data_IF_532018349498
#
_entry.id   IF_532018349498
#
_cell.length_a   1.000
_cell.length_b   1.000
_cell.length_c   1.000
_cell.angle_alpha   90.00
_cell.angle_beta   90.00
_cell.angle_gamma   90.00
#
_symmetry.space_group_name_H-M   'P 1'
#
loop_
_entity.id
_entity.type
_entity.pdbx_description
1 polymer ?
#
# COMPACT_ATOMS: atom_id res chain seq x y z
N UNK A 1 9.31 -43.57 83.23
CA UNK A 1 8.25 -44.45 83.39
C UNK A 1 6.64 -44.09 83.09
N UNK A 2 6.16 -43.91 82.52
CA UNK A 2 4.84 -43.07 82.29
C UNK A 2 4.59 -42.89 80.68
N UNK A 3 3.47 -44.07 80.00
CA UNK A 3 2.95 -43.91 78.77
C UNK A 3 1.82 -42.45 78.77
N UNK A 4 1.75 -41.81 77.43
CA UNK A 4 0.55 -40.90 76.88
C UNK A 4 0.82 -41.69 75.42
N UNK A 5 -0.41 -42.26 75.26
CA UNK A 5 -1.26 -41.97 74.88
C UNK A 5 -2.09 -41.24 73.21
N UNK A 6 -1.39 -41.78 72.51
CA UNK A 6 -1.82 -41.36 70.70
C UNK A 6 -2.93 -40.52 70.52
N UNK A 7 -2.42 -39.64 69.83
CA UNK A 7 -3.47 -38.65 69.02
C UNK A 7 -3.88 -39.57 67.87
N UNK A 8 -5.12 -40.57 67.71
CA UNK A 8 -5.72 -40.93 66.58
C UNK A 8 -6.31 -39.25 66.25
N UNK A 9 -6.00 -38.77 64.89
CA UNK A 9 -5.77 -37.85 64.22
C UNK A 9 -5.21 -38.04 62.53
N UNK A 10 -6.99 -37.89 61.68
CA UNK A 10 -7.22 -37.53 60.24
C UNK A 10 -6.35 -38.45 59.46
N UNK A 11 -6.92 -39.16 59.29
CA UNK A 11 -6.86 -40.49 57.72
C UNK A 11 -7.67 -40.29 57.16
N UNK A 12 -8.86 -40.17 57.66
CA UNK A 12 -10.39 -40.31 56.91
C UNK A 12 -10.50 -38.81 56.23
N UNK A 13 -9.78 -37.98 56.45
CA UNK A 13 -10.11 -36.52 55.71
C UNK A 13 -9.64 -36.10 54.73
N UNK A 14 -8.83 -37.08 54.44
CA UNK A 14 -8.05 -36.96 52.68
C UNK A 14 -8.33 -37.65 51.39
N UNK A 15 -9.24 -38.95 51.82
CA UNK A 15 -9.84 -39.70 51.29
C UNK A 15 -10.72 -39.16 50.42
N UNK A 16 -12.01 -38.63 51.34
CA UNK A 16 -13.34 -38.05 51.10
C UNK A 16 -12.93 -36.65 49.87
N UNK A 17 -11.94 -36.10 50.53
CA UNK A 17 -11.70 -34.45 49.11
C UNK A 17 -10.75 -34.66 48.47
N UNK A 18 -10.26 -35.95 47.56
CA UNK A 18 -10.08 -36.37 46.41
C UNK A 18 -10.54 -36.88 46.06
N UNK A 19 -11.64 -37.73 46.34
CA UNK A 19 -13.01 -38.12 45.35
C UNK A 19 -14.10 -36.85 45.00
N UNK A 20 -14.31 -35.64 45.78
CA UNK A 20 -15.06 -34.89 45.92
C UNK A 20 -13.80 -33.94 45.07
N UNK A 21 -13.14 -33.37 44.92
CA UNK A 21 -12.20 -32.82 43.53
C UNK A 21 -12.36 -33.23 42.08
N UNK A 22 -12.86 -34.50 42.42
CA UNK A 22 -12.50 -35.21 40.77
C UNK A 22 -14.05 -35.03 40.35
N UNK A 23 -15.52 -35.57 41.40
CA UNK A 23 -16.35 -35.13 41.16
C UNK A 23 -17.06 -33.78 40.73
N UNK A 24 -15.92 -32.95 41.15
CA UNK A 24 -16.15 -31.29 41.07
C UNK A 24 -15.79 -31.10 39.82
N UNK A 25 -14.10 -31.46 39.36
CA UNK A 25 -13.57 -31.27 37.94
C UNK A 25 -15.08 -31.88 36.81
N UNK A 26 -15.64 -33.26 37.16
CA UNK A 26 -16.08 -33.55 36.44
C UNK A 26 -17.25 -32.62 36.06
N UNK A 27 -17.85 -32.61 36.92
CA UNK A 27 -19.02 -31.53 37.27
C UNK A 27 -18.77 -29.93 36.25
N UNK A 28 -17.43 -29.41 36.59
CA UNK A 28 -16.84 -28.55 35.89
C UNK A 28 -17.21 -28.18 34.34
N UNK A 29 -16.42 -29.71 33.88
CA UNK A 29 -15.95 -30.52 32.76
C UNK A 29 -17.39 -30.17 31.93
N UNK A 30 -19.12 -30.88 32.70
CA UNK A 30 -20.11 -31.29 31.98
C UNK A 30 -20.69 -29.90 31.84
N UNK A 31 -20.56 -28.87 33.02
CA UNK A 31 -20.99 -27.28 32.64
C UNK A 31 -20.40 -26.70 31.87
N UNK A 32 -19.14 -26.63 31.25
CA UNK A 32 -17.92 -26.11 30.58
C UNK A 32 -19.15 -26.72 29.11
N UNK A 33 -18.80 -28.25 28.99
CA UNK A 33 -18.99 -28.91 27.45
C UNK A 33 -20.73 -28.18 27.74
N UNK A 34 -21.88 -28.33 28.41
CA UNK A 34 -22.68 -27.69 27.99
C UNK A 34 -23.20 -26.07 27.45
N UNK A 35 -22.01 -25.51 28.47
CA UNK A 35 -22.05 -23.95 27.95
C UNK A 35 -21.43 -24.01 26.35
N UNK A 36 -20.64 -24.58 26.15
CA UNK A 36 -19.96 -25.03 24.50
C UNK A 36 -20.86 -25.14 23.52
N UNK A 37 -21.80 -26.40 23.95
CA UNK A 37 -23.12 -26.71 23.00
C UNK A 37 -24.04 -25.64 22.89
N UNK A 38 -24.19 -25.24 24.43
CA UNK A 38 -25.31 -23.80 24.03
C UNK A 38 -24.58 -22.34 23.42
N UNK A 39 -23.45 -21.83 22.99
CA UNK A 39 -22.62 -21.42 22.47
C UNK A 39 -22.46 -21.63 21.12
N UNK A 40 -22.84 -22.88 20.47
CA UNK A 40 -22.58 -23.29 19.39
C UNK A 40 -24.15 -23.45 18.44
N UNK A 41 -24.88 -23.94 19.77
CA UNK A 41 -26.51 -23.61 19.28
C UNK A 41 -26.46 -22.44 19.13
N UNK A 42 -26.74 -20.84 19.57
CA UNK A 42 -27.00 -20.08 20.11
C UNK A 42 -25.93 -19.26 18.13
N UNK A 43 -24.86 -19.84 18.25
CA UNK A 43 -24.43 -19.35 16.70
C UNK A 43 -25.19 -19.78 15.58
N UNK A 44 -25.31 -20.66 15.83
CA UNK A 44 -26.48 -21.53 14.46
C UNK A 44 -27.56 -20.90 14.67
N UNK A 45 -28.32 -20.65 15.38
CA UNK A 45 -29.76 -19.61 15.53
C UNK A 45 -29.58 -18.44 15.03
N UNK A 46 -28.05 -17.80 15.24
CA UNK A 46 -27.75 -16.49 14.43
C UNK A 46 -27.38 -16.23 13.24
N UNK A 47 -26.64 -17.39 12.55
CA UNK A 47 -26.92 -17.84 11.15
C UNK A 47 -28.07 -18.36 10.96
N UNK A 48 -28.87 -19.44 11.35
CA UNK A 48 -30.11 -19.17 10.20
C UNK A 48 -31.12 -17.88 10.75
N UNK A 49 -31.10 -16.65 11.35
CA UNK A 49 -31.91 -15.49 11.73
C UNK A 49 -31.15 -14.59 10.73
N UNK A 50 -29.92 -14.74 10.83
CA UNK A 50 -29.06 -14.23 9.58
C UNK A 50 -29.82 -14.38 8.02
N UNK A 51 -29.67 -15.62 7.91
CA UNK A 51 -29.97 -16.32 6.69
C UNK A 51 -31.58 -15.90 6.06
N UNK A 52 -32.42 -15.92 6.90
CA UNK A 52 -34.40 -15.25 7.09
C UNK A 52 -33.96 -13.99 6.80
N UNK A 53 -33.34 -13.16 7.62
CA UNK A 53 -32.86 -11.58 7.45
C UNK A 53 -32.59 -11.50 6.08
N UNK A 54 -31.75 -12.39 5.28
CA UNK A 54 -31.16 -12.07 4.12
C UNK A 54 -32.25 -11.98 2.85
N UNK A 55 -33.03 -13.22 2.96
CA UNK A 55 -33.91 -13.88 2.31
C UNK A 55 -35.23 -12.55 2.08
N UNK A 56 -35.30 -11.74 3.49
CA UNK A 56 -36.90 -10.90 3.49
C UNK A 56 -36.47 -9.30 3.11
N UNK A 57 -34.81 -9.38 2.65
CA UNK A 57 -34.52 -7.80 2.11
C UNK A 57 -34.05 -8.39 0.52
N UNK A 58 -34.04 -9.74 0.37
CA UNK A 58 -33.68 -9.55 -0.80
C UNK A 58 -35.12 -9.57 -1.53
N UNK A 59 -36.19 -10.47 -0.99
CA UNK A 59 -37.26 -10.17 -1.65
C UNK A 59 -38.04 -8.93 -1.74
N UNK A 60 -37.77 -8.05 -0.99
CA UNK A 60 -37.86 -6.76 -0.76
C UNK A 60 -37.28 -5.69 -1.75
N UNK A 61 -36.01 -6.18 -2.34
CA UNK A 61 -35.75 -5.31 -3.68
C UNK A 61 -35.36 -6.33 -4.67
N UNK A 62 -36.26 -7.19 -5.07
CA UNK A 62 -36.61 -7.84 -6.11
C UNK A 62 -38.36 -7.19 -6.15
N UNK A 63 -39.24 -7.10 -5.05
CA UNK A 63 -40.33 -6.26 -5.37
C UNK A 63 -39.99 -4.56 -5.62
N UNK A 64 -39.33 -3.84 -5.17
CA UNK A 64 -38.72 -2.60 -5.48
C UNK A 64 -38.10 -2.52 -7.04
N UNK A 65 -37.83 -3.51 -7.33
CA UNK A 65 -36.75 -3.32 -8.77
C UNK A 65 -37.89 -3.66 -10.03
N UNK A 66 -38.81 -4.59 -9.84
CA UNK A 66 -40.09 -5.24 -10.48
C UNK A 66 -41.18 -3.70 -10.11
N UNK A 67 -41.71 -3.03 -9.51
CA UNK A 67 -41.78 -2.16 -9.41
C UNK A 67 -41.49 -0.87 -10.04
N UNK A 68 -40.05 -0.10 -9.89
CA UNK A 68 -39.66 0.49 -10.69
C UNK A 68 -39.31 0.32 -12.28
N UNK A 69 -39.57 -0.93 -12.50
CA UNK A 69 -39.37 -1.30 -14.31
C UNK A 69 -40.89 -1.31 -14.27
N UNK A 70 -41.81 -1.71 -14.19
CA UNK A 70 -43.23 -1.21 -14.30
C UNK A 70 -43.27 -0.01 -14.44
N UNK A 71 -42.83 1.10 -13.60
CA UNK A 71 -43.09 2.71 -13.50
C UNK A 71 -42.18 3.50 -14.87
N UNK A 72 -41.65 2.33 -15.53
CA UNK A 72 -41.02 2.93 -16.72
C UNK A 72 -39.31 3.65 -15.89
N UNK A 73 -39.11 3.57 -14.64
CA UNK A 73 -38.00 4.50 -14.36
C UNK A 73 -36.55 3.70 -14.04
N UNK A 74 -36.90 2.55 -14.60
CA UNK A 74 -35.35 1.39 -14.86
C UNK A 74 -35.89 0.65 -16.08
N UNK A 75 -34.81 -0.23 -16.00
CA UNK A 75 -34.60 -0.84 -17.48
C UNK A 75 -34.72 -2.44 -17.08
N UNK A 76 -35.43 -3.21 -17.65
CA UNK A 76 -35.33 -4.54 -16.77
C UNK A 76 -33.57 -5.29 -16.64
N UNK A 77 -33.06 -4.65 -17.79
CA UNK A 77 -31.27 -5.19 -17.39
C UNK A 77 -30.78 -4.19 -15.92
N UNK A 78 -31.26 -3.01 -15.54
CA UNK A 78 -30.74 -2.47 -14.95
C UNK A 78 -31.54 -3.32 -13.15
N UNK A 79 -32.66 -3.90 -13.28
CA UNK A 79 -33.15 -4.34 -12.14
C UNK A 79 -32.11 -5.48 -12.03
N UNK A 80 -31.81 -6.30 -13.17
CA UNK A 80 -31.37 -7.50 -13.17
C UNK A 80 -29.51 -7.49 -12.91
N UNK A 81 -29.14 -6.28 -13.09
CA UNK A 81 -27.97 -5.58 -11.99
C UNK A 81 -27.76 -5.25 -11.18
N UNK A 82 -28.92 -4.71 -10.35
CA UNK A 82 -28.86 -4.31 -8.59
C UNK A 82 -29.13 -5.57 -7.91
N UNK A 83 -30.29 -6.81 -8.68
CA UNK A 83 -30.16 -7.78 -8.17
C UNK A 83 -29.02 -9.22 -7.61
N UNK A 84 -27.97 -8.65 -9.00
CA UNK A 84 -26.81 -9.02 -9.12
C UNK A 84 -25.92 -8.82 -7.90
N UNK A 85 -25.45 -7.49 -8.04
CA UNK A 85 -25.17 -6.57 -7.24
C UNK A 85 -25.00 -7.31 -5.63
N UNK A 86 -26.07 -7.02 -5.26
CA UNK A 86 -26.85 -7.53 -3.56
C UNK A 86 -26.10 -8.80 -3.48
N UNK A 87 -26.79 -9.83 -4.92
CA UNK A 87 -26.26 -11.39 -4.36
C UNK A 87 -24.90 -11.41 -4.51
N UNK A 88 -23.93 -10.68 -5.15
CA UNK A 88 -22.10 -10.58 -4.90
C UNK A 88 -22.02 -10.25 -4.09
N UNK A 89 -22.58 -8.97 -3.10
CA UNK A 89 -22.42 -8.48 -1.92
C UNK A 89 -22.11 -9.89 -0.77
N UNK A 90 -23.61 -10.09 -0.84
CA UNK A 90 -23.87 -11.30 0.51
C UNK A 90 -22.85 -12.16 0.32
N UNK A 91 -23.18 -13.39 -1.06
CA UNK A 91 -21.28 -14.52 -1.25
C UNK A 91 -20.48 -13.76 -0.84
N UNK A 92 -20.30 -12.75 -0.89
CA UNK A 92 -18.63 -11.98 -0.06
C UNK A 92 -19.14 -11.93 1.41
N UNK A 93 -19.97 -11.49 1.67
CA UNK A 93 -20.40 -11.56 2.98
C UNK A 93 -20.75 -13.04 4.15
N UNK A 94 -21.03 -13.66 3.40
CA UNK A 94 -20.86 -15.16 3.86
C UNK A 94 -19.66 -15.64 3.57
N UNK A 95 -18.91 -15.42 2.89
CA UNK A 95 -17.69 -16.55 2.37
C UNK A 95 -17.56 -16.96 1.46
N UNK A 96 -18.89 -17.17 0.53
CA UNK A 96 -19.02 -18.07 -1.00
C UNK A 96 -18.03 -17.62 -1.69
N UNK A 97 -17.89 -16.20 -1.88
CA UNK A 97 -17.03 -15.70 -3.11
C UNK A 97 -16.09 -15.09 -3.06
N UNK A 98 -14.22 -14.69 -2.99
CA UNK A 98 -13.46 -14.01 -2.61
C UNK A 98 -13.69 -12.37 -3.15
N UNK A 99 -13.90 -11.70 -2.46
CA UNK A 99 -13.93 -10.09 -2.73
C UNK A 99 -13.36 -9.67 -4.08
N UNK A 100 -12.05 -9.69 -4.84
CA UNK A 100 -11.31 -9.68 -5.54
C UNK A 100 -12.00 -9.98 -7.04
N UNK A 101 -12.75 -11.19 -6.90
CA UNK A 101 -13.20 -11.90 -7.90
C UNK A 101 -14.23 -11.47 -8.03
N UNK A 102 -15.43 -10.96 -6.95
CA UNK A 102 -16.49 -9.76 -6.98
C UNK A 102 -16.56 -8.85 -7.61
N UNK A 103 -15.44 -8.39 -7.14
CA UNK A 103 -15.04 -6.82 -7.94
C UNK A 103 -14.92 -7.05 -9.37
N UNK A 104 -14.06 -8.04 -9.40
CA UNK A 104 -13.71 -8.37 -11.39
C UNK A 104 -15.20 -8.78 -11.75
N UNK A 105 -16.22 -9.54 -11.51
CA UNK A 105 -17.42 -9.70 -11.93
C UNK A 105 -18.86 -8.69 -11.91
N UNK A 106 -18.60 -7.74 -10.83
CA UNK A 106 -19.28 -6.45 -11.02
C UNK A 106 -18.90 -5.38 -11.95
N UNK A 107 -17.75 -5.43 -12.19
CA UNK A 107 -16.84 -4.68 -13.06
C UNK A 107 -17.32 -4.84 -14.93
N UNK A 108 -17.31 -5.96 -14.77
CA UNK A 108 -17.88 -7.03 -16.22
C UNK A 108 -19.06 -6.51 -16.29
N UNK A 109 -20.22 -7.09 -15.21
CA UNK A 109 -21.19 -6.98 -15.56
C UNK A 109 -22.18 -5.55 -15.85
N UNK A 110 -21.65 -4.52 -15.24
CA UNK A 110 -21.49 -3.08 -15.28
C UNK A 110 -20.88 -2.56 -16.75
N UNK A 111 -20.06 -2.98 -17.01
CA UNK A 111 -19.76 -2.75 -18.67
C UNK A 111 -20.49 -2.90 -19.55
N UNK A 112 -21.39 -4.56 -19.36
CA UNK A 112 -22.12 -5.13 -20.06
C UNK A 112 -23.65 -4.26 -20.25
N UNK A 113 -23.97 -3.77 -18.82
CA UNK A 113 -25.25 -2.98 -18.75
C UNK A 113 -25.03 -1.57 -19.74
N UNK A 114 -23.67 -1.14 -19.24
CA UNK A 114 -22.83 0.02 -20.21
C UNK A 114 -23.52 -0.19 -21.98
N UNK A 115 -22.86 -0.86 -22.53
CA UNK A 115 -23.22 -1.40 -23.62
C UNK A 115 -24.51 -1.37 -24.03
N UNK A 116 -25.09 -2.73 -23.38
CA UNK A 116 -26.67 -2.62 -23.68
C UNK A 116 -27.36 -1.78 -23.71
N UNK A 117 -26.87 -0.64 -23.16
CA UNK A 117 -27.84 0.71 -23.23
C UNK A 117 -27.31 1.74 -24.00
N UNK A 118 -26.32 1.59 -25.07
CA UNK A 118 -25.41 2.54 -25.72
C UNK A 118 -24.92 3.09 -24.46
N UNK A 119 -24.62 3.39 -23.50
CA UNK A 119 -23.73 4.43 -22.99
C UNK A 119 -22.17 4.41 -22.87
N UNK A 120 -21.60 3.83 -23.76
CA UNK A 120 -20.49 3.23 -24.40
C UNK A 120 -20.19 2.25 -25.41
N UNK A 121 -19.39 2.34 -26.18
CA UNK A 121 -19.07 1.41 -26.47
C UNK A 121 -18.50 -0.10 -25.99
N UNK A 122 -18.03 -1.04 -26.72
CA UNK A 122 -17.56 -2.45 -26.19
C UNK A 122 -16.31 -1.96 -25.93
N UNK A 123 -15.27 -1.01 -26.59
CA UNK A 123 -14.00 -1.05 -26.50
C UNK A 123 -13.79 0.14 -25.53
N UNK A 124 -14.75 0.84 -25.33
CA UNK A 124 -14.60 1.86 -23.94
C UNK A 124 -15.30 1.19 -22.43
N UNK A 125 -15.71 0.06 -23.32
CA UNK A 125 -16.19 -0.72 -21.48
C UNK A 125 -14.99 -1.61 -21.00
N UNK A 126 -14.41 -2.43 -22.15
CA UNK A 126 -13.15 -3.03 -21.77
C UNK A 126 -12.02 -2.58 -21.00
N UNK A 127 -12.10 -1.25 -22.10
CA UNK A 127 -10.56 -0.46 -21.16
C UNK A 127 -11.04 0.12 -19.79
N UNK A 128 -12.45 0.52 -19.88
CA UNK A 128 -12.75 1.04 -18.26
C UNK A 128 -12.32 -0.19 -17.26
N UNK A 129 -13.10 -1.29 -17.71
CA UNK A 129 -12.66 -2.70 -16.63
C UNK A 129 -11.51 -3.21 -16.35
N UNK A 130 -10.61 -2.96 -17.04
CA UNK A 130 -9.19 -3.15 -17.49
C UNK A 130 -8.43 -2.05 -16.19
N UNK A 131 -8.74 -0.74 -16.76
CA UNK A 131 -8.18 0.61 -15.45
C UNK A 131 -8.71 0.27 -14.54
N UNK A 132 -10.18 0.13 -13.93
CA UNK A 132 -10.61 -0.19 -13.04
C UNK A 132 -9.83 -1.65 -12.14
N UNK A 133 -9.82 -2.18 -12.66
CA UNK A 133 -9.25 -3.74 -12.09
C UNK A 133 -7.85 -3.61 -11.76
N UNK A 134 -6.90 -2.62 -12.98
CA UNK A 134 -5.86 -2.29 -12.64
C UNK A 134 -5.35 -1.53 -11.04
N UNK A 135 -6.07 -0.37 -10.99
CA UNK A 135 -6.40 0.24 -9.95
C UNK A 135 -6.49 -0.64 -8.97
N UNK A 136 -7.75 -0.92 -8.58
CA UNK A 136 -7.92 -2.65 -7.71
C UNK A 136 -7.04 -3.30 -6.94
N UNK A 137 -6.13 -3.62 -7.99
CA UNK A 137 -5.23 -4.19 -7.72
C UNK A 137 -3.48 -4.11 -7.32
N UNK A 138 -3.57 -2.72 -7.71
CA UNK A 138 -2.29 -1.71 -7.69
C UNK A 138 -2.25 -0.51 -6.87
N UNK A 139 -2.21 -0.62 -5.58
CA UNK A 139 -2.18 0.96 -4.75
C UNK A 139 -1.02 1.49 -5.41
N UNK A 140 -1.19 2.78 -5.13
CA UNK A 140 -0.42 4.13 -5.40
C UNK A 140 1.07 4.01 -5.74
N UNK A 141 1.37 4.16 -6.69
CA UNK A 141 3.28 4.25 -6.89
C UNK A 141 4.38 5.03 -5.70
N UNK A 142 5.33 3.98 -4.95
CA UNK A 142 6.44 4.44 -4.40
C UNK A 142 6.91 5.73 -4.89
N UNK A 143 7.72 6.50 -4.24
CA UNK A 143 7.85 7.63 -5.03
C UNK A 143 9.14 7.04 -5.71
N UNK A 144 10.19 6.32 -4.78
CA UNK A 144 11.37 5.17 -5.16
C UNK A 144 11.39 4.59 -6.60
N UNK A 145 10.21 4.18 -6.92
CA UNK A 145 10.10 3.38 -8.49
C UNK A 145 10.13 4.17 -9.78
N UNK A 146 9.63 5.52 -8.99
CA UNK A 146 10.01 6.57 -10.61
C UNK A 146 10.97 6.40 -11.37
N UNK A 147 10.76 6.63 -12.47
CA UNK A 147 12.03 6.47 -13.73
C UNK A 147 12.47 7.44 -13.46
N UNK A 148 13.66 7.53 -13.49
CA UNK A 148 14.73 8.83 -13.31
C UNK A 148 15.95 8.46 -14.13
N UNK A 149 16.51 9.92 -14.57
CA UNK A 149 17.68 10.01 -15.65
C UNK A 149 18.79 9.28 -14.76
N UNK A 150 18.99 9.28 -12.95
CA UNK A 150 20.45 9.06 -12.66
C UNK A 150 19.62 8.52 -11.45
N UNK A 151 20.96 7.76 -10.74
CA UNK A 151 20.67 6.89 -9.17
C UNK A 151 20.29 8.35 -8.52
N UNK A 152 20.83 9.33 -8.48
CA UNK A 152 20.80 10.83 -7.73
C UNK A 152 19.55 11.38 -7.45
N UNK A 153 18.93 11.05 -9.27
CA UNK A 153 17.73 11.63 -9.39
C UNK A 153 16.65 10.58 -8.71
N UNK A 154 16.80 9.52 -8.32
CA UNK A 154 16.05 8.33 -7.76
C UNK A 154 16.23 8.70 -6.21
N UNK A 155 17.21 8.51 -5.75
CA UNK A 155 17.45 9.00 -4.15
C UNK A 155 16.92 9.90 -4.28
N UNK A 156 16.58 11.32 -4.81
CA UNK A 156 15.80 12.43 -4.51
C UNK A 156 14.19 12.16 -4.81
N UNK A 157 14.38 11.73 -5.23
CA UNK A 157 12.43 11.05 -5.65
C UNK A 157 12.03 10.32 -4.75
N UNK A 158 12.70 9.36 -4.14
CA UNK A 158 12.72 7.90 -3.14
C UNK A 158 12.29 8.97 -2.01
N UNK A 159 12.40 10.15 -1.57
CA UNK A 159 12.52 11.43 0.02
C UNK A 159 10.97 12.12 -0.31
N UNK A 160 10.64 12.33 -1.59
CA UNK A 160 9.43 13.13 -1.89
C UNK A 160 7.68 11.96 -1.59
N UNK A 161 6.74 12.85 -2.29
CA UNK A 161 5.69 12.14 -2.22
C UNK A 161 5.94 11.43 -3.65
N UNK A 162 4.84 10.78 -4.27
CA UNK A 162 4.81 10.18 -5.11
C UNK A 162 4.11 11.51 -6.03
N UNK A 163 4.81 11.64 -7.46
CA UNK A 163 4.09 12.93 -8.80
C UNK A 163 3.87 11.73 -9.86
N UNK A 164 2.97 12.76 -10.69
CA UNK A 164 2.59 12.75 -12.21
C UNK A 164 3.95 12.06 -12.90
N UNK A 165 3.65 11.09 -13.69
CA UNK A 165 4.87 10.48 -14.39
C UNK A 165 5.23 9.09 -14.59
N UNK A 166 6.03 8.46 -15.22
CA UNK A 166 6.61 7.05 -15.73
C UNK A 166 6.75 6.49 -14.40
N UNK A 167 6.14 5.30 -14.17
CA UNK A 167 7.09 4.91 -12.85
C UNK A 167 7.17 2.86 -13.19
N UNK A 168 8.05 2.52 -12.40
CA UNK A 168 8.74 1.13 -12.85
C UNK A 168 7.66 0.13 -12.18
N UNK A 169 7.12 -0.18 -12.54
CA UNK A 169 5.72 -1.42 -11.99
C UNK A 169 6.50 -2.48 -12.61
N UNK A 170 6.46 -2.99 -13.80
CA UNK A 170 6.73 -4.17 -14.08
C UNK A 170 8.41 -3.99 -14.67
N UNK A 171 8.53 -5.84 -14.69
CA UNK A 171 9.94 -6.12 -15.59
C UNK A 171 10.43 -5.28 -16.89
N UNK A 172 10.79 -4.11 -16.95
CA UNK A 172 11.19 -3.87 -18.17
C UNK A 172 10.40 -2.96 -18.81
N UNK A 173 9.19 -2.90 -17.99
CA UNK A 173 8.22 -1.38 -18.64
C UNK A 173 7.74 -0.62 -17.54
N UNK A 174 7.86 0.47 -18.15
CA UNK A 174 7.36 1.71 -17.29
C UNK A 174 5.82 1.71 -17.43
N UNK A 175 5.33 2.17 -16.85
CA UNK A 175 3.25 2.53 -16.65
C UNK A 175 3.55 4.30 -16.37
N UNK A 176 2.61 4.94 -16.76
CA UNK A 176 2.27 6.06 -16.15
C UNK A 176 1.13 6.03 -14.83
N UNK A 177 1.42 7.23 -14.02
CA UNK A 177 0.50 8.06 -13.04
C UNK A 177 0.51 9.36 -13.60
N UNK A 178 -1.34 9.10 -12.85
CA UNK A 178 -1.60 10.97 -12.80
C UNK A 178 -1.50 11.72 -12.13
N UNK A 179 -1.04 10.61 -11.10
CA UNK A 179 -1.53 11.86 -9.64
C UNK A 179 -2.26 11.29 -8.93
N UNK A 180 -3.39 10.94 -9.02
CA UNK A 180 -4.46 9.92 -8.61
C UNK A 180 -4.40 8.84 -8.67
N UNK A 181 -4.57 8.02 -10.23
CA UNK A 181 -4.34 6.83 -10.68
C UNK A 181 -3.47 6.12 -11.40
N UNK A 182 -3.24 5.09 -11.77
CA UNK A 182 -2.15 4.33 -12.61
C UNK A 182 -3.52 4.64 -14.07
N UNK A 183 -2.61 5.19 -15.10
CA UNK A 183 -3.24 4.84 -16.94
C UNK A 183 -2.69 3.20 -17.03
N UNK A 184 -3.70 3.27 -18.23
CA UNK A 184 -3.41 1.96 -18.78
C UNK A 184 -2.29 2.61 -19.90
N UNK A 185 -1.44 3.83 -20.14
CA UNK A 185 -0.19 3.70 -20.68
C UNK A 185 0.77 3.22 -20.34
N UNK A 186 1.96 2.84 -21.27
CA UNK A 186 2.85 1.69 -20.65
C UNK A 186 3.95 1.93 -21.82
N UNK A 187 5.41 2.16 -21.96
CA UNK A 187 6.57 2.01 -22.39
C UNK A 187 7.50 1.31 -21.99
N UNK A 188 8.59 0.51 -22.90
CA UNK A 188 9.70 0.47 -22.31
C UNK A 188 10.04 1.00 -21.27
N UNK A 189 10.75 0.50 -20.34
CA UNK A 189 11.23 1.56 -19.21
C UNK A 189 12.49 2.05 -19.77
N UNK A 190 13.48 1.57 -20.45
CA UNK A 190 14.48 1.98 -21.34
C UNK A 190 14.09 3.65 -22.37
N UNK A 191 13.18 3.41 -22.99
CA UNK A 191 12.35 4.94 -23.69
C UNK A 191 11.92 5.60 -22.51
N UNK A 192 11.19 5.42 -21.25
CA UNK A 192 11.03 6.09 -20.62
C UNK A 192 12.26 6.74 -19.61
N UNK A 193 13.44 5.93 -19.43
CA UNK A 193 14.55 6.67 -18.93
C UNK A 193 15.35 7.73 -20.43
N UNK A 194 15.39 7.53 -21.14
CA UNK A 194 15.67 8.20 -22.56
C UNK A 194 14.38 9.86 -22.01
N UNK A 195 13.28 9.44 -22.32
CA UNK A 195 12.37 10.41 -22.01
C UNK A 195 13.22 11.26 -20.42
N UNK A 196 12.88 11.26 -19.47
CA UNK A 196 13.16 11.49 -18.33
C UNK A 196 14.85 12.05 -18.54
N UNK A 197 15.37 11.62 -19.21
CA UNK A 197 17.01 12.49 -19.67
C UNK A 197 16.65 13.49 -20.30
N UNK A 198 16.24 13.12 -21.14
CA UNK A 198 16.09 14.77 -22.19
C UNK A 198 15.10 15.71 -21.77
N UNK A 199 14.19 15.87 -21.10
CA UNK A 199 13.56 16.51 -20.22
C UNK A 199 14.51 17.02 -19.04
N UNK A 200 15.11 16.37 -18.24
CA UNK A 200 16.10 17.15 -17.56
C UNK A 200 17.05 17.63 -18.25
N UNK A 201 17.65 17.17 -19.35
CA UNK A 201 19.07 18.27 -20.13
C UNK A 201 17.85 19.45 -20.82
N UNK A 202 16.53 19.63 -20.91
CA UNK A 202 16.08 20.48 -21.12
C UNK A 202 15.81 21.74 -20.74
N UNK A 203 15.93 21.55 -18.95
CA UNK A 203 15.59 22.71 -18.25
C UNK A 203 16.19 23.88 -18.08
N UNK A 204 16.99 24.14 -19.29
CA UNK A 204 17.62 25.52 -18.96
C UNK A 204 16.83 26.91 -19.80
N UNK A 205 15.79 26.52 -19.66
CA UNK A 205 14.88 27.93 -20.39
C UNK A 205 13.54 28.15 -19.24
N UNK A 206 13.75 27.49 -18.22
CA UNK A 206 12.20 28.04 -17.65
C UNK A 206 12.29 28.52 -16.00
N UNK A 207 12.53 29.72 -15.80
CA UNK A 207 12.68 30.66 -14.91
C UNK A 207 13.67 30.07 -13.28
N UNK A 208 14.67 29.60 -13.42
CA UNK A 208 15.07 28.61 -12.95
C UNK A 208 16.53 28.90 -12.54
N UNK A 209 16.67 29.72 -11.32
CA UNK A 209 18.02 30.36 -10.64
C UNK A 209 18.80 29.69 -10.80
N UNK A 210 19.77 29.62 -11.57
CA UNK A 210 21.16 29.28 -11.63
C UNK A 210 22.11 29.34 -10.33
N UNK A 211 22.52 28.21 -10.07
CA UNK A 211 22.98 28.48 -8.52
C UNK A 211 24.91 28.67 -8.66
N UNK A 212 25.15 28.90 -7.78
CA UNK A 212 26.65 29.78 -7.94
C UNK A 212 27.23 28.23 -7.90
N UNK A 213 28.46 28.45 -8.87
CA UNK A 213 29.52 27.01 -8.68
C UNK A 213 30.56 27.20 -7.58
N UNK A 214 30.97 28.62 -7.41
CA UNK A 214 31.68 29.44 -6.73
C UNK A 214 31.53 29.23 -4.97
N UNK A 215 30.29 29.26 -4.74
CA UNK A 215 29.19 28.80 -3.59
C UNK A 215 29.42 27.23 -3.09
N UNK A 216 28.66 26.63 -3.84
CA UNK A 216 28.25 25.06 -3.98
C UNK A 216 30.08 24.83 -4.23
N UNK A 217 31.80 24.79 -4.17
CA UNK A 217 32.80 24.36 -4.42
C UNK A 217 32.75 25.17 -3.16
N UNK A 218 33.10 26.21 -2.56
CA UNK A 218 33.09 26.64 -1.36
C UNK A 218 32.55 25.60 0.20
N UNK A 219 31.23 25.67 -0.31
CA UNK A 219 30.52 24.53 0.27
C UNK A 219 31.30 23.35 1.11
N UNK A 220 31.64 22.82 -0.30
CA UNK A 220 32.16 21.66 -0.32
C UNK A 220 33.69 21.32 0.62
N UNK A 221 33.96 22.44 0.13
CA UNK A 221 35.82 22.76 0.85
C UNK A 221 35.18 23.05 2.48
N UNK A 222 34.04 23.58 2.82
CA UNK A 222 34.38 24.37 4.17
C UNK A 222 33.35 23.33 5.02
N UNK A 223 32.19 22.40 4.33
CA UNK A 223 31.26 21.99 5.00
C UNK A 223 31.00 20.53 4.14
N UNK A 224 31.64 20.23 3.24
CA UNK A 224 31.83 18.82 2.68
C UNK A 224 31.53 17.19 3.10
N UNK A 225 32.24 17.43 4.55
CA UNK A 225 32.08 16.20 5.72
C UNK A 225 30.69 16.39 5.32
N UNK A 226 29.58 17.21 5.86
CA UNK A 226 28.25 16.71 5.79
C UNK A 226 27.46 16.94 4.57
N UNK A 227 28.06 16.87 3.61
CA UNK A 227 28.04 17.38 1.98
C UNK A 227 26.55 18.15 1.85
N UNK A 228 26.61 19.73 2.58
CA UNK A 228 26.39 20.75 2.78
C UNK A 228 26.30 21.36 0.86
N UNK A 229 27.48 21.26 0.18
CA UNK A 229 26.95 21.52 -1.30
C UNK A 229 25.90 20.58 -2.05
N UNK A 230 26.09 19.42 -1.96
CA UNK A 230 24.83 18.21 -2.33
C UNK A 230 23.31 19.28 -1.55
N UNK A 231 23.21 19.72 -0.74
CA UNK A 231 21.86 20.24 -0.58
C UNK A 231 21.86 21.60 -0.94
N UNK A 232 23.03 22.17 -1.10
CA UNK A 232 22.70 23.84 -1.99
C UNK A 232 22.54 22.91 -3.58
N UNK A 233 22.86 22.09 -3.95
CA UNK A 233 22.58 21.72 -5.46
C UNK A 233 21.14 21.33 -5.69
N UNK A 234 20.58 20.88 -4.27
CA UNK A 234 19.58 20.10 -4.80
C UNK A 234 19.33 19.01 -4.91
N UNK A 235 20.37 17.71 -4.11
CA UNK A 235 20.80 16.55 -4.49
C UNK A 235 20.70 16.16 -3.20
N UNK A 236 19.53 16.06 -2.39
CA UNK A 236 19.18 16.01 -1.24
C UNK A 236 19.32 14.30 -0.99
N UNK A 237 19.24 13.42 -1.42
CA UNK A 237 19.57 12.07 -1.89
C UNK A 237 20.79 11.69 -1.24
N UNK A 238 21.71 12.76 -1.85
CA UNK A 238 23.31 11.95 -1.81
C UNK A 238 23.63 13.01 -0.61
N UNK A 239 23.33 14.03 -0.03
CA UNK A 239 23.62 15.09 1.01
C UNK A 239 23.20 14.00 2.13
N UNK A 240 21.78 13.25 2.46
CA UNK A 240 21.80 12.66 3.57
C UNK A 240 22.67 11.70 3.71
N UNK A 241 22.92 10.44 2.43
CA UNK A 241 24.12 9.90 2.80
C UNK A 241 25.22 9.89 2.80
N UNK A 242 25.71 11.26 2.33
CA UNK A 242 27.18 11.83 2.54
C UNK A 242 27.09 12.00 4.05
N UNK A 243 26.18 12.78 4.74
CA UNK A 243 25.95 13.28 6.41
C UNK A 243 25.78 11.78 7.10
N UNK A 244 25.24 10.88 6.81
CA UNK A 244 25.19 9.22 7.42
C UNK A 244 26.18 8.93 7.38
N UNK A 245 26.93 9.04 6.00
CA UNK A 245 28.41 8.17 6.15
C UNK A 245 29.20 8.53 6.80
N UNK A 246 29.11 10.10 6.78
CA UNK A 246 29.92 10.54 7.50
C UNK A 246 29.78 10.13 9.27
N UNK A 247 28.49 10.63 9.55
CA UNK A 247 28.03 10.64 11.40
C UNK A 247 28.30 8.78 11.44
N UNK A 248 28.58 7.91 10.81
CA UNK A 248 28.44 6.39 11.13
C UNK A 248 29.76 6.38 11.17
N UNK A 249 30.80 6.66 10.35
CA UNK A 249 32.18 6.04 10.58
C UNK A 249 33.06 7.62 10.98
N UNK A 250 32.75 8.28 11.52
CA UNK A 250 33.48 9.49 11.83
C UNK A 250 34.53 9.24 12.99
N UNK A 251 33.66 8.35 14.35
CA UNK A 251 34.44 7.39 15.43
C UNK A 251 35.62 6.67 14.83
N UNK A 252 35.36 5.97 13.83
CA UNK A 252 36.82 5.12 13.09
C UNK A 252 36.97 5.58 12.02
N UNK A 253 37.07 6.36 11.27
CA UNK A 253 37.79 6.83 10.61
C UNK A 253 38.46 8.58 10.64
N UNK A 254 38.31 8.61 12.26
CA UNK A 254 38.76 10.21 12.56
C UNK A 254 38.70 11.29 12.06
N UNK A 255 37.46 10.84 10.94
CA UNK A 255 37.09 12.06 9.88
C UNK A 255 37.97 12.17 8.71
N UNK A 256 38.54 11.11 8.43
CA UNK A 256 39.04 10.87 6.78
C UNK A 256 37.36 11.14 5.56
N UNK A 257 37.05 10.50 6.42
CA UNK A 257 35.81 10.59 5.13
C UNK A 257 34.99 12.20 4.63
N UNK A 258 35.19 12.82 5.61
CA UNK A 258 35.63 14.40 5.28
C UNK A 258 36.49 14.77 3.86
N UNK A 259 37.07 14.13 3.62
CA UNK A 259 38.27 14.52 2.59
C UNK A 259 37.16 14.29 1.65
N UNK A 260 36.46 13.09 1.38
CA UNK A 260 35.46 12.89 -0.17
C UNK A 260 34.90 14.69 0.14
N UNK A 261 34.58 15.04 1.02
CA UNK A 261 33.92 16.59 0.34
C UNK A 261 34.51 17.25 -0.27
N UNK A 262 35.96 17.30 0.73
CA UNK A 262 36.73 18.37 0.02
C UNK A 262 37.05 18.05 -1.51
N UNK A 263 37.44 16.82 -2.03
CA UNK A 263 37.65 16.59 -2.84
C UNK A 263 36.71 17.03 -3.62
N UNK A 264 35.40 16.76 -3.50
CA UNK A 264 34.32 17.20 -4.55
C UNK A 264 33.87 18.36 -4.24
N UNK A 265 34.75 19.35 -3.47
CA UNK A 265 34.69 20.86 -3.20
C UNK A 265 35.35 21.43 -4.70
N UNK A 266 36.47 20.83 -4.56
CA UNK A 266 37.72 21.48 -6.00
C UNK A 266 36.80 20.75 -7.31
N UNK A 267 36.49 19.75 -7.11
CA UNK A 267 36.27 19.23 -8.65
C UNK A 267 34.84 20.20 -9.50
N UNK A 268 34.19 20.51 -7.81
CA UNK A 268 33.02 21.60 -8.50
C UNK A 268 33.90 23.19 -8.81
N UNK A 269 34.88 23.29 -8.16
CA UNK A 269 35.52 24.71 -8.57
C UNK A 269 36.11 24.24 -10.04
N UNK A 270 36.94 23.53 -10.16
CA UNK A 270 37.61 22.77 -11.48
C UNK A 270 36.41 22.30 -12.57
N UNK A 271 35.17 22.75 -12.53
CA UNK A 271 34.25 22.42 -13.42
C UNK A 271 34.13 20.88 -14.32
N UNK A 272 34.78 20.10 -13.45
CA UNK A 272 34.01 18.79 -13.38
C UNK A 272 33.10 18.89 -14.03
N UNK A 273 33.29 17.80 -15.63
CA UNK A 273 31.55 17.66 -15.58
C UNK A 273 30.34 17.16 -15.12
N UNK A 274 31.18 16.13 -14.57
CA UNK A 274 30.06 15.31 -13.63
C UNK A 274 29.11 16.13 -12.46
N UNK A 275 29.75 17.96 -12.29
CA UNK A 275 29.24 18.35 -11.52
C UNK A 275 29.03 19.71 -12.33
N UNK A 276 28.74 19.66 -13.63
CA UNK A 276 28.58 20.46 -14.38
C UNK A 276 26.72 21.56 -13.78
N UNK A 277 25.93 20.79 -13.91
CA UNK A 277 24.86 20.92 -13.58
C UNK A 277 24.05 20.46 -11.83
N UNK A 278 23.35 21.46 -11.70
CA UNK A 278 22.00 20.85 -10.11
C UNK A 278 21.46 19.83 -10.69
N UNK A 279 20.87 19.53 -9.67
CA UNK A 279 19.99 17.98 -9.39
C UNK A 279 18.96 18.33 -10.63
N UNK A 280 18.20 20.16 -10.82
CA UNK A 280 17.09 19.94 -11.64
C UNK A 280 17.81 20.08 -13.16
N UNK A 281 19.18 20.05 -13.53
CA UNK A 281 19.90 19.62 -14.92
C UNK A 281 19.83 20.86 -15.36
N UNK A 282 20.24 22.66 -14.14
CA UNK A 282 20.77 23.64 -14.75
C UNK A 282 21.94 24.07 -14.53
N UNK A 283 22.17 24.32 -15.97
CA UNK A 283 24.27 24.57 -15.53
C UNK A 283 24.20 25.65 -14.37
N UNK A 284 25.64 25.52 -13.60
CA UNK A 284 26.21 26.42 -12.47
C UNK A 284 26.84 27.10 -13.53
N UNK A 285 26.45 28.73 -12.56
CA UNK A 285 27.33 30.28 -13.16
C UNK A 285 28.91 30.11 -12.38
#
# INVERSE_FOLDING_TARGET
>A
MGKMKGNRLNTAANVGTFVTNREQLAQQRAIAANSQAAMEFQKQQLEIQRQQAYEADYDRLMHRTDREVALGRMTRRQADFVLFEAQICHDVEVGRKNPDQAFYELLVHRADLDVAEGRATQAEASYRVHLEWYNHKNPAPKPGSRVTHSFGAMMNASMGPAVPGWYNKEPGIARRWDGARWTLETMPATTAKEIARREWLSVSAQGHVQKSRTTAGILGILLGFVGAHRFYLGDKGWGFLQAGVFLLTFAFTFGLVGLWGVAEGIMILCRADIFSRDAAGVPLK
#
